data_IF_473472944093
#
_entry.id   IF_473472944093
#
_cell.length_a   1.000
_cell.length_b   1.000
_cell.length_c   1.000
_cell.angle_alpha   90.00
_cell.angle_beta   90.00
_cell.angle_gamma   90.00
#
_symmetry.space_group_name_H-M   'P 1'
#
loop_
_entity.id
_entity.type
_entity.pdbx_description
1 polymer ?
#
# COMPACT_ATOMS: atom_id res chain seq x y z
N UNK A 1 -16.51 -2.37 -3.23
CA UNK A 1 -15.14 -2.71 -2.76
C UNK A 1 -14.07 -1.93 -3.78
N UNK A 2 -13.61 -1.54 -2.96
CA UNK A 2 -12.40 -0.36 -3.73
C UNK A 2 -10.84 -1.47 -3.70
N UNK A 3 -11.09 -2.50 -4.91
CA UNK A 3 -9.67 -2.57 -5.20
C UNK A 3 -8.42 -1.66 -5.67
N UNK A 4 -7.24 -1.91 -4.77
CA UNK A 4 -6.40 -1.77 -4.28
C UNK A 4 -5.16 -2.49 -5.20
N UNK A 5 -4.47 -1.43 -6.46
CA UNK A 5 -2.98 -2.44 -6.70
C UNK A 5 -1.82 -2.04 -6.45
N UNK A 6 -0.97 -2.48 -5.87
CA UNK A 6 0.26 -1.80 -5.28
C UNK A 6 1.17 -2.45 -5.49
N UNK A 7 1.28 -3.17 -6.43
CA UNK A 7 2.44 -3.76 -7.26
C UNK A 7 2.39 -3.69 -8.60
N UNK A 8 3.29 -3.48 -8.77
CA UNK A 8 3.74 -2.36 -10.52
C UNK A 8 2.92 -1.61 -10.77
N UNK A 9 2.17 -0.71 -11.49
CA UNK A 9 1.09 0.20 -11.41
C UNK A 9 0.15 0.23 -10.81
N UNK A 10 0.37 1.19 -9.63
CA UNK A 10 -0.12 1.44 -8.84
C UNK A 10 -1.57 2.02 -8.83
N UNK A 11 -2.75 1.26 -8.23
CA UNK A 11 -4.37 1.84 -9.03
C UNK A 11 -5.23 1.79 -8.24
N UNK A 12 -6.12 2.46 -8.34
CA UNK A 12 -7.96 2.01 -7.23
C UNK A 12 -8.55 2.20 -7.88
N UNK A 13 -9.83 1.17 -7.63
CA UNK A 13 -10.90 0.77 -8.27
C UNK A 13 -12.00 0.78 -7.69
N UNK A 14 -13.58 1.60 -7.90
CA UNK A 14 -14.64 1.15 -7.75
C UNK A 14 -15.45 0.85 -8.30
N UNK A 15 -15.86 -0.64 -7.99
CA UNK A 15 -16.73 -1.41 -9.72
C UNK A 15 -16.21 -0.90 -10.78
N UNK A 16 -14.89 -1.17 -10.80
CA UNK A 16 -13.96 -0.93 -12.36
C UNK A 16 -14.02 0.87 -12.63
N UNK A 17 -14.73 1.77 -12.10
CA UNK A 17 -14.41 3.31 -11.97
C UNK A 17 -12.83 3.70 -11.31
N UNK A 18 -12.21 4.21 -11.78
CA UNK A 18 -10.61 5.19 -11.44
C UNK A 18 -11.04 5.79 -10.27
N UNK A 19 -10.52 5.67 -9.08
CA UNK A 19 -10.46 6.93 -7.84
C UNK A 19 -8.70 7.62 -8.55
N UNK A 20 -7.83 7.43 -9.28
CA UNK A 20 -6.93 8.16 -9.69
C UNK A 20 -7.36 9.26 -10.57
N UNK A 21 -6.32 10.12 -10.90
CA UNK A 21 -5.59 10.58 -10.50
C UNK A 21 -6.21 11.24 -8.72
N UNK A 22 -5.06 11.80 -7.79
CA UNK A 22 -5.29 12.80 -7.03
C UNK A 22 -4.69 13.67 -7.41
N UNK A 23 -5.19 14.83 -6.73
CA UNK A 23 -4.66 16.42 -7.11
C UNK A 23 -3.26 16.45 -7.33
N UNK A 24 -2.78 15.59 -6.06
CA UNK A 24 -1.01 15.89 -5.54
C UNK A 24 -0.11 14.67 -5.22
N UNK A 25 0.68 14.70 -5.04
CA UNK A 25 1.27 13.45 -4.68
C UNK A 25 1.15 13.14 -3.28
N UNK A 26 1.21 13.88 -2.95
CA UNK A 26 0.90 14.05 -0.74
C UNK A 26 -0.45 12.98 -0.62
N UNK A 27 -1.57 13.74 -1.58
CA UNK A 27 -2.73 13.11 -1.57
C UNK A 27 -2.42 11.33 -1.66
N UNK A 28 -1.84 11.36 -3.07
CA UNK A 28 -1.75 9.50 -3.59
C UNK A 28 -1.13 9.45 -2.33
N UNK A 29 0.04 9.62 -1.81
CA UNK A 29 0.96 9.06 -0.83
C UNK A 29 0.04 8.84 0.65
N UNK A 30 -0.73 9.71 1.12
CA UNK A 30 -1.08 9.61 2.33
C UNK A 30 -2.24 8.37 1.93
N UNK A 31 -2.98 8.23 0.91
CA UNK A 31 -3.95 7.49 0.56
C UNK A 31 -3.60 5.81 0.75
N UNK A 32 -2.40 5.49 0.05
CA UNK A 32 -1.65 4.62 -0.33
C UNK A 32 -0.80 4.00 0.90
N UNK A 33 -0.43 4.88 1.39
CA UNK A 33 -0.35 4.89 3.37
C UNK A 33 -1.21 4.39 3.92
N UNK A 34 -2.30 4.85 4.30
CA UNK A 34 -3.42 4.21 5.01
C UNK A 34 -3.73 3.09 4.49
N UNK A 35 -4.01 3.06 3.28
CA UNK A 35 -4.41 1.24 3.04
C UNK A 35 -3.37 0.46 3.35
N UNK A 36 -2.10 0.70 3.07
CA UNK A 36 -0.99 -0.48 3.61
C UNK A 36 -1.30 -0.37 5.27
N UNK A 37 -1.37 0.98 6.39
CA UNK A 37 -1.21 0.49 7.25
C UNK A 37 -2.48 -0.15 7.69
N UNK A 38 -3.47 -0.21 7.16
CA UNK A 38 -5.08 -0.60 7.70
C UNK A 38 -4.98 -2.31 7.47
N UNK A 39 -4.55 -2.34 6.05
CA UNK A 39 -4.74 -4.17 5.30
C UNK A 39 -3.93 -4.63 5.70
N UNK A 40 -2.27 -4.21 5.56
CA UNK A 40 -1.38 -4.63 5.30
C UNK A 40 -0.55 -5.12 6.46
N UNK A 41 -0.61 -3.86 8.04
CA UNK A 41 -0.21 -4.21 9.15
C UNK A 41 -1.18 -4.35 10.04
N UNK A 42 -2.42 -3.65 9.68
CA UNK A 42 -3.88 -4.30 10.71
C UNK A 42 -3.67 -2.98 11.45
N UNK A 43 -3.16 -1.46 11.41
CA UNK A 43 -3.08 -0.71 12.69
C UNK A 43 -4.54 0.11 11.98
N UNK A 44 -5.53 -0.05 12.93
CA UNK A 44 -6.64 0.91 12.53
C UNK A 44 -6.92 2.25 12.89
N UNK A 45 -5.88 2.84 13.47
CA UNK A 45 -5.90 3.83 14.08
C UNK A 45 -4.74 4.77 13.58
N UNK A 46 -4.12 6.04 13.37
CA UNK A 46 -3.08 6.56 13.45
C UNK A 46 -3.79 7.81 13.92
N UNK A 47 -2.50 8.58 15.03
CA UNK A 47 -2.64 9.97 15.68
C UNK A 47 -2.39 11.36 13.89
N UNK A 48 -2.83 12.22 14.24
CA UNK A 48 -2.84 12.72 13.28
C UNK A 48 -1.85 13.39 13.47
N UNK A 49 -1.02 13.78 14.49
CA UNK A 49 0.05 14.04 15.04
C UNK A 49 1.46 13.73 14.10
N UNK A 50 1.11 12.30 14.09
CA UNK A 50 2.35 11.31 13.53
C UNK A 50 2.28 11.07 12.08
N UNK A 51 1.20 11.03 11.44
CA UNK A 51 0.67 11.74 9.66
C UNK A 51 1.15 13.30 9.43
N UNK A 52 1.14 14.16 10.17
CA UNK A 52 1.59 15.79 9.81
C UNK A 52 2.98 15.56 9.80
N UNK A 53 3.49 14.93 10.83
CA UNK A 53 5.30 15.20 10.65
C UNK A 53 5.71 13.71 9.84
N UNK A 54 4.91 12.79 9.50
CA UNK A 54 5.51 12.16 8.40
C UNK A 54 5.51 12.34 7.24
N UNK A 55 4.66 13.35 6.83
CA UNK A 55 4.42 13.62 5.47
C UNK A 55 4.84 15.09 5.43
N UNK A 56 5.00 16.16 6.54
CA UNK A 56 6.12 17.61 6.54
C UNK A 56 6.42 17.53 7.41
N UNK A 57 7.62 17.03 7.35
CA UNK A 57 8.47 17.24 8.27
C UNK A 57 9.39 18.70 8.51
N UNK A 58 9.32 19.67 7.74
CA UNK A 58 10.13 20.74 7.01
C UNK A 58 9.02 21.65 8.16
N UNK A 59 7.73 21.68 8.35
CA UNK A 59 7.04 22.59 8.50
C UNK A 59 6.52 22.84 10.38
N UNK A 60 6.61 23.68 10.45
CA UNK A 60 6.18 24.06 12.33
C UNK A 60 4.35 23.12 12.48
N UNK A 61 4.63 22.69 13.51
CA UNK A 61 3.27 21.84 13.92
C UNK A 61 1.87 22.07 13.32
N UNK A 62 1.36 23.51 13.51
CA UNK A 62 0.31 23.88 12.21
C UNK A 62 0.33 24.29 11.44
N UNK A 63 1.42 24.05 10.98
CA UNK A 63 1.73 23.98 9.30
C UNK A 63 1.09 22.45 8.78
N UNK A 64 1.90 21.59 9.46
CA UNK A 64 1.62 20.82 9.17
C UNK A 64 0.31 19.25 9.45
N UNK A 65 -0.41 20.07 10.36
CA UNK A 65 -1.48 19.69 11.18
C UNK A 65 -2.67 20.49 9.81
N UNK A 66 -2.29 21.81 9.38
CA UNK A 66 -2.83 21.50 8.40
C UNK A 66 -3.40 21.54 7.33
N UNK A 67 -1.96 21.14 6.27
CA UNK A 67 -1.77 20.64 4.81
C UNK A 67 -2.06 19.32 5.31
N UNK A 68 -2.38 18.43 6.52
CA UNK A 68 -3.19 17.13 6.52
C UNK A 68 -4.25 17.34 6.65
N UNK A 69 -4.99 17.80 7.14
CA UNK A 69 -6.44 18.28 7.10
C UNK A 69 -6.97 18.42 5.75
N UNK A 70 -5.79 19.40 5.44
CA UNK A 70 -6.60 19.83 3.52
C UNK A 70 -6.08 18.70 2.81
N UNK A 71 -5.00 17.59 2.85
CA UNK A 71 -4.84 16.36 2.24
C UNK A 71 -5.53 15.29 2.20
N UNK A 72 -6.13 15.27 3.67
CA UNK A 72 -7.16 14.33 4.59
C UNK A 72 -8.56 14.42 3.87
N UNK A 73 -8.93 15.79 3.26
CA UNK A 73 -10.26 16.73 3.08
C UNK A 73 -9.98 15.61 1.36
N UNK A 74 -8.69 15.86 0.47
CA UNK A 74 -9.09 15.94 -0.72
C UNK A 74 -9.04 14.04 -0.86
N UNK A 75 -8.94 13.31 0.04
CA UNK A 75 -8.82 11.98 -0.30
C UNK A 75 -10.38 11.38 0.09
N UNK A 76 -10.60 11.69 1.26
CA UNK A 76 -11.97 11.52 1.66
C UNK A 76 -13.16 11.93 0.93
N UNK A 77 -12.99 13.32 0.15
CA UNK A 77 -14.27 13.89 -0.73
C UNK A 77 -13.67 13.01 -2.11
N UNK A 78 -12.50 12.56 -2.63
CA UNK A 78 -12.86 11.88 -3.87
C UNK A 78 -13.37 10.81 -3.71
N UNK A 79 -12.91 9.93 -2.68
CA UNK A 79 -13.67 8.07 -2.01
C UNK A 79 -15.05 8.81 -1.93
N UNK A 80 -15.23 9.40 -1.44
CA UNK A 80 -16.75 9.52 -0.93
C UNK A 80 -17.80 9.97 -2.24
N UNK A 81 -17.24 10.83 -3.08
CA UNK A 81 -17.94 10.94 -4.32
C UNK A 81 -18.07 9.71 -5.13
N UNK A 82 -17.11 8.70 -5.19
CA UNK A 82 -16.50 7.42 -5.92
C UNK A 82 -17.50 6.50 -5.48
N UNK A 83 -17.45 6.36 -4.08
CA UNK A 83 -17.88 5.23 -3.64
C UNK A 83 -19.05 5.26 -2.35
N UNK A 84 -20.00 6.93 -2.57
CA UNK A 84 -20.80 6.89 -1.41
C UNK A 84 -20.63 6.88 0.01
N UNK A 85 -18.54 6.42 0.30
CA UNK A 85 -18.50 6.33 1.87
C UNK A 85 -17.51 7.18 2.06
N UNK A 86 -17.67 7.47 3.53
CA UNK A 86 -16.30 8.17 3.97
C UNK A 86 -14.64 7.47 3.68
N UNK A 87 -14.01 7.56 3.87
CA UNK A 87 -12.53 7.02 3.66
C UNK A 87 -11.54 6.41 5.07
N UNK A 88 -12.64 7.24 6.33
CA UNK A 88 -11.03 7.51 7.30
C UNK A 88 -12.88 7.85 8.55
N UNK A 89 -13.12 7.13 9.38
CA UNK A 89 -13.72 7.86 10.83
C UNK A 89 -12.92 8.33 11.69
N UNK A 90 -12.77 9.60 12.61
CA UNK A 90 -11.75 10.17 13.41
C UNK A 90 -12.07 11.27 13.94
N UNK A 91 -11.18 12.05 14.46
CA UNK A 91 -11.49 12.99 15.41
C UNK A 91 -10.70 14.01 15.54
N UNK A 92 -10.38 15.47 15.78
CA UNK A 92 -9.07 16.19 15.41
C UNK A 92 -8.08 15.42 15.66
N UNK A 93 -7.52 14.70 16.37
CA UNK A 93 -6.72 14.17 16.86
C UNK A 93 -6.02 12.47 16.13
N UNK A 94 -7.17 11.70 16.18
CA UNK A 94 -6.98 10.47 14.75
C UNK A 94 -7.85 10.49 13.78
N UNK A 95 -7.56 9.29 13.07
CA UNK A 95 -7.58 9.14 11.88
C UNK A 95 -7.56 7.52 11.92
N UNK A 96 -9.24 6.60 11.87
CA UNK A 96 -9.28 5.46 12.02
C UNK A 96 -10.08 4.94 10.73
N UNK A 97 -9.48 3.69 10.67
CA UNK A 97 -10.24 2.73 9.68
C UNK A 97 -11.69 3.28 9.30
N UNK A 98 -12.04 3.45 8.14
CA UNK A 98 -13.64 3.22 8.28
C UNK A 98 -13.64 1.69 7.31
N UNK A 99 -14.47 0.76 9.08
CA UNK A 99 -14.80 -0.59 9.11
C UNK A 99 -16.48 -0.75 7.54
N UNK A 100 -16.97 0.06 7.17
CA UNK A 100 -17.82 0.24 6.47
C UNK A 100 -17.04 -0.30 5.14
N UNK A 101 -16.11 0.83 4.61
CA UNK A 101 -15.51 0.68 3.66
C UNK A 101 -14.70 -0.39 3.57
N UNK A 102 -15.08 -1.63 2.69
CA UNK A 102 -14.25 -2.62 2.17
C UNK A 102 -13.49 -2.41 1.45
N UNK A 103 -11.91 -2.59 1.15
CA UNK A 103 -10.69 -2.32 0.81
C UNK A 103 -10.19 -4.02 0.40
N UNK A 104 -9.74 -4.00 -0.53
CA UNK A 104 -9.09 -4.95 -0.77
C UNK A 104 -8.00 -4.36 -1.49
N UNK A 105 -6.55 -4.96 -1.07
CA UNK A 105 -5.87 -4.89 -1.80
C UNK A 105 -4.82 -6.17 -2.31
N UNK A 106 -4.01 -6.46 -3.47
CA UNK A 106 -3.23 -7.32 -4.30
C UNK A 106 -2.02 -7.60 -3.09
N UNK A 107 -1.51 -7.36 -2.18
CA UNK A 107 -0.98 -7.15 -0.81
C UNK A 107 -1.17 -8.28 0.10
N UNK A 108 -2.70 -7.56 0.24
CA UNK A 108 -3.18 -8.40 1.04
C UNK A 108 -3.17 -9.98 0.81
N UNK A 109 -3.46 -10.61 -0.15
CA UNK A 109 -3.51 -11.62 -1.21
C UNK A 109 -2.12 -12.08 -1.43
N UNK A 110 -1.27 -11.39 -1.38
CA UNK A 110 0.34 -11.82 -1.49
C UNK A 110 0.87 -11.94 -0.25
N UNK A 111 0.25 -11.77 0.70
CA UNK A 111 0.86 -11.71 1.99
C UNK A 111 0.43 -13.47 2.96
N UNK A 112 -1.33 -13.30 2.40
CA UNK A 112 -1.98 -14.77 3.15
C UNK A 112 -2.05 -15.70 2.12
N UNK A 113 -1.56 -15.83 0.76
CA UNK A 113 -1.59 -16.68 -0.02
C UNK A 113 -0.26 -17.58 0.36
N UNK A 114 -0.50 -18.80 -0.11
CA UNK A 114 0.12 -19.98 -0.23
C UNK A 114 1.48 -19.57 -1.17
N UNK A 115 2.97 -20.27 -1.05
CA UNK A 115 3.92 -19.77 -1.47
C UNK A 115 3.28 -20.66 -2.99
N UNK A 116 2.58 -21.57 -3.32
CA UNK A 116 2.63 -22.34 -4.60
C UNK A 116 1.90 -21.68 -5.56
N UNK A 117 1.16 -20.19 -5.21
CA UNK A 117 0.68 -19.82 -6.23
C UNK A 117 1.60 -18.38 -7.11
N UNK A 118 3.41 -18.11 -6.50
CA UNK A 118 4.11 -17.59 -6.89
C UNK A 118 4.18 -16.75 -8.17
N UNK A 119 4.29 -18.28 -9.27
CA UNK A 119 4.66 -17.55 -10.49
C UNK A 119 3.65 -16.64 -10.79
N UNK A 120 2.43 -16.34 -10.50
CA UNK A 120 1.92 -15.89 -11.52
C UNK A 120 1.50 -14.45 -10.49
N UNK A 121 2.31 -14.12 -9.26
CA UNK A 121 2.16 -13.20 -8.62
C UNK A 121 2.95 -11.50 -8.97
N UNK A 122 2.57 -10.88 -9.84
CA UNK A 122 2.74 -9.79 -9.98
C UNK A 122 4.15 -8.97 -9.06
N UNK A 123 3.89 -9.28 -7.38
CA UNK A 123 4.87 -8.92 -6.44
C UNK A 123 6.47 -9.64 -6.56
N UNK A 124 6.39 -10.85 -7.15
CA UNK A 124 7.54 -11.54 -7.33
C UNK A 124 8.57 -10.50 -8.28
N UNK A 125 8.27 -9.70 -8.99
CA UNK A 125 8.94 -8.97 -10.19
C UNK A 125 8.74 -7.90 -10.13
N UNK A 126 8.19 -7.07 -9.57
CA UNK A 126 8.00 -5.52 -9.42
C UNK A 126 7.89 -5.08 -8.28
N UNK A 127 9.01 -3.94 -7.87
CA UNK A 127 8.60 -3.67 -6.59
C UNK A 127 7.51 -2.58 -6.53
N UNK A 128 6.82 -2.83 -5.27
CA UNK A 128 5.32 -2.03 -5.44
C UNK A 128 5.63 -0.65 -4.63
N UNK A 129 4.46 0.14 -5.10
CA UNK A 129 4.48 1.55 -4.72
C UNK A 129 5.71 2.17 -5.68
N UNK A 130 6.83 2.00 -6.81
CA UNK A 130 7.64 2.47 -7.50
C UNK A 130 7.47 4.02 -7.66
N UNK A 131 5.63 4.33 -7.96
CA UNK A 131 5.26 5.81 -8.48
C UNK A 131 4.37 6.36 -7.43
N UNK A 132 5.17 6.41 -6.38
CA UNK A 132 4.54 6.80 -5.04
C UNK A 132 5.71 7.87 -4.38
N UNK A 133 7.44 7.87 -4.71
CA UNK A 133 8.17 8.67 -4.27
C UNK A 133 8.12 10.13 -3.91
N UNK A 134 8.31 10.67 -2.83
CA UNK A 134 7.89 12.06 -2.38
C UNK A 134 9.57 12.37 -1.62
N UNK A 135 10.57 12.95 -3.37
CA UNK A 135 11.96 13.54 -3.30
C UNK A 135 11.98 14.18 -1.65
N UNK A 136 10.86 15.34 -1.09
CA UNK A 136 11.07 16.50 -0.52
C UNK A 136 10.32 15.74 0.93
N UNK A 137 10.21 14.66 1.33
CA UNK A 137 9.92 13.60 2.79
C UNK A 137 10.76 12.71 3.15
N UNK A 138 11.56 12.81 3.77
CA UNK A 138 12.68 12.03 4.08
C UNK A 138 11.84 10.86 5.20
N UNK A 139 11.37 11.38 5.83
CA UNK A 139 10.32 10.10 6.74
C UNK A 139 9.66 9.23 5.78
N UNK A 140 8.89 9.52 5.05
CA UNK A 140 7.96 8.79 4.04
C UNK A 140 9.03 8.13 3.16
N UNK A 141 10.27 8.65 2.88
CA UNK A 141 10.55 7.42 1.82
C UNK A 141 11.47 6.52 2.67
N UNK A 142 11.86 7.29 3.62
CA UNK A 142 12.30 6.16 4.25
C UNK A 142 11.01 4.71 5.21
N UNK A 143 10.05 5.26 5.44
CA UNK A 143 8.81 4.48 5.22
C UNK A 143 9.06 3.67 4.36
N UNK A 144 8.90 3.70 2.72
CA UNK A 144 8.53 3.52 1.81
C UNK A 144 9.42 2.22 1.37
N UNK A 145 10.83 2.84 1.52
CA UNK A 145 11.66 1.62 1.47
C UNK A 145 11.88 0.55 2.29
N UNK A 146 11.85 1.09 3.64
CA UNK A 146 11.34 -0.39 4.88
C UNK A 146 10.23 -1.17 4.32
N UNK A 147 9.30 -0.42 3.55
CA UNK A 147 7.86 -1.70 3.70
C UNK A 147 8.34 -2.43 1.84
N UNK A 148 9.00 -1.51 1.19
CA UNK A 148 9.52 -2.22 -0.22
C UNK A 148 10.89 -3.32 0.20
N UNK A 149 11.81 -3.02 1.26
CA UNK A 149 13.13 -4.21 1.73
C UNK A 149 11.90 -5.09 2.43
N UNK A 150 10.69 -4.94 2.95
CA UNK A 150 9.93 -6.15 3.82
C UNK A 150 9.23 -7.33 2.77
N UNK A 151 8.60 -6.58 1.91
CA UNK A 151 7.72 -7.27 0.83
C UNK A 151 9.09 -7.70 -0.02
N UNK A 152 10.05 -7.35 -0.61
CA UNK A 152 11.39 -7.75 -1.29
C UNK A 152 11.75 -9.54 -0.57
N UNK A 153 11.66 -8.82 0.95
CA UNK A 153 12.10 -10.23 1.65
C UNK A 153 11.24 -11.25 2.13
N UNK A 154 9.72 -11.17 2.04
CA UNK A 154 8.51 -11.74 1.96
C UNK A 154 8.80 -12.51 0.62
N UNK A 155 8.99 -11.82 -0.36
CA UNK A 155 9.27 -12.55 -2.03
C UNK A 155 9.82 -13.55 -1.89
N UNK A 156 11.61 -13.31 -1.07
CA UNK A 156 12.27 -14.18 -1.40
C UNK A 156 12.09 -15.47 -0.62
N UNK A 157 11.76 -15.32 0.47
CA UNK A 157 11.12 -16.56 1.54
C UNK A 157 10.04 -17.33 1.32
N UNK A 158 9.41 -17.07 0.00
CA UNK A 158 7.91 -17.40 -0.82
C UNK A 158 8.40 -17.69 -1.68
N UNK A 159 9.65 -17.91 -2.26
CA UNK A 159 10.06 -18.07 -3.60
C UNK A 159 10.88 -19.49 -3.29
N UNK A 160 11.80 -18.98 -2.41
CA UNK A 160 12.22 -20.47 -1.91
C UNK A 160 11.50 -21.81 -0.88
N UNK A 161 10.54 -21.51 -0.82
CA UNK A 161 9.73 -22.52 0.03
C UNK A 161 9.05 -22.88 -1.65
N UNK A 162 8.75 -22.35 -2.63
CA UNK A 162 8.04 -22.43 -3.61
C UNK A 162 9.26 -23.83 -4.19
N UNK A 163 10.32 -23.01 -4.52
CA UNK A 163 11.53 -23.88 -5.50
C UNK A 163 11.39 -24.93 -4.20
N UNK A 164 11.43 -25.32 -2.99
CA UNK A 164 11.55 -26.59 -2.30
C UNK A 164 10.58 -27.71 -2.56
N UNK A 165 9.32 -26.79 -2.67
CA UNK A 165 7.93 -27.80 -3.11
C UNK A 165 8.23 -28.30 -4.35
N UNK A 166 8.38 -27.42 -5.24
CA UNK A 166 8.43 -28.37 -6.85
C UNK A 166 10.00 -29.17 -6.69
N UNK A 167 10.67 -28.64 -6.06
CA UNK A 167 12.39 -29.50 -6.19
C UNK A 167 11.65 -31.74 -5.53
N UNK A 168 10.59 -31.22 -4.35
CA UNK A 168 10.06 -32.29 -4.12
C UNK A 168 9.36 -32.84 -4.55
N UNK A 169 8.06 -32.43 -5.73
CA UNK A 169 7.47 -32.56 -6.90
C UNK A 169 8.27 -33.04 -7.98
N UNK A 170 9.79 -33.19 -7.93
CA UNK A 170 10.72 -33.67 -9.43
C UNK A 170 10.21 -32.67 -10.66
N UNK A 171 9.51 -31.32 -10.53
CA UNK A 171 9.01 -30.32 -11.36
C UNK A 171 10.05 -29.62 -11.57
N UNK A 172 11.52 -29.95 -12.77
CA UNK A 172 12.54 -29.24 -12.40
C UNK A 172 13.00 -27.74 -13.39
N UNK A 173 11.39 -28.13 -14.69
CA UNK A 173 11.07 -26.90 -15.41
C UNK A 173 10.63 -25.78 -14.75
N UNK A 174 9.76 -26.10 -13.47
CA UNK A 174 8.79 -24.87 -13.10
C UNK A 174 10.41 -24.23 -12.15
N UNK A 175 11.01 -25.10 -11.50
CA UNK A 175 12.25 -24.39 -10.76
C UNK A 175 13.59 -23.41 -11.52
N UNK A 176 13.84 -24.01 -12.70
CA UNK A 176 14.28 -23.23 -13.75
C UNK A 176 13.80 -21.88 -14.13
N UNK A 177 12.43 -21.96 -14.15
CA UNK A 177 11.71 -20.49 -14.63
C UNK A 177 11.25 -19.64 -13.15
N UNK A 178 11.34 -20.31 -11.83
CA UNK A 178 11.65 -19.71 -10.86
C UNK A 178 13.46 -18.79 -10.45
N UNK A 179 14.70 -19.80 -10.58
CA UNK A 179 15.59 -19.05 -10.74
C UNK A 179 15.75 -18.06 -11.63
N UNK A 180 15.24 -17.42 -12.64
CA UNK A 180 15.48 -17.03 -13.84
C UNK A 180 15.20 -15.62 -13.56
N UNK A 181 14.11 -15.72 -13.26
CA UNK A 181 13.24 -14.42 -12.34
C UNK A 181 14.26 -13.45 -10.77
N UNK A 182 14.64 -14.37 -10.19
CA UNK A 182 15.79 -13.41 -9.01
C UNK A 182 16.78 -12.94 -9.79
#
# INVERSE_FOLDING_TARGET
>A
MLNITTIGTINALWQDKPLLPFRTQKAKALFFFLVIEWNFYGRTEHRREFLADLFWPDLDRKASLENLRQTLYIVSTKVKLLTGQDFYVGSRFTVNRNQELKIHADLEQFRSGDAYDLIQLPAVRHVPLSDLVLYDCEPFYEWLLNFQAEIQQLSIQKISKTIEYQKALQNWHAVESLVADL
#
